data_IF_352032835340
#
_entry.id   IF_352032835340
#
_cell.length_a   1.000
_cell.length_b   1.000
_cell.length_c   1.000
_cell.angle_alpha   90.00
_cell.angle_beta   90.00
_cell.angle_gamma   90.00
#
_symmetry.space_group_name_H-M   'P 1'
#
loop_
_entity.id
_entity.type
_entity.pdbx_description
1 polymer ?
#
# COMPACT_ATOMS: atom_id res chain seq x y z
N UNK A 1 3.28 14.87 1.38
CA UNK A 1 3.32 13.76 2.51
C UNK A 1 2.07 13.87 3.19
N UNK A 2 1.69 12.67 4.34
CA UNK A 2 1.07 11.82 4.83
C UNK A 2 1.12 13.19 6.44
N UNK A 3 1.70 14.28 5.86
CA UNK A 3 1.98 14.97 7.31
C UNK A 3 2.42 14.25 8.51
N UNK A 4 3.69 13.47 7.72
CA UNK A 4 3.85 12.69 9.15
C UNK A 4 5.10 13.86 9.82
N UNK A 5 5.04 14.35 10.83
CA UNK A 5 6.04 15.04 11.50
C UNK A 5 6.01 14.25 12.79
N UNK A 6 7.40 14.04 13.33
CA UNK A 6 7.36 13.45 14.71
C UNK A 6 6.28 13.41 16.06
N UNK A 7 5.46 14.61 15.64
CA UNK A 7 4.46 14.69 16.68
C UNK A 7 3.23 14.45 16.39
N UNK A 8 3.18 13.76 15.03
CA UNK A 8 1.77 13.51 15.05
C UNK A 8 1.07 12.51 15.31
N UNK A 9 0.51 11.92 16.34
CA UNK A 9 -0.15 10.92 17.52
C UNK A 9 -1.01 9.72 15.94
N UNK A 10 -0.57 8.57 16.70
CA UNK A 10 -1.29 7.54 15.63
C UNK A 10 -2.64 7.51 15.69
N UNK A 11 -3.54 8.31 16.69
CA UNK A 11 -4.66 8.32 16.40
C UNK A 11 -5.16 9.37 15.52
N UNK A 12 -4.12 10.75 15.04
CA UNK A 12 -4.46 11.02 13.99
C UNK A 12 -3.71 10.67 12.46
N UNK A 13 -2.90 9.90 12.71
CA UNK A 13 -2.95 8.85 10.92
C UNK A 13 -3.76 8.27 10.89
N UNK A 14 -4.23 7.35 11.96
CA UNK A 14 -5.36 6.42 11.37
C UNK A 14 -6.70 6.90 11.39
N UNK A 15 -6.93 8.31 12.09
CA UNK A 15 -8.18 9.18 11.68
C UNK A 15 -7.96 9.30 9.90
N UNK A 16 -6.99 9.90 9.32
CA UNK A 16 -6.77 10.69 8.21
C UNK A 16 -7.09 9.17 7.46
N UNK A 17 -6.48 7.85 7.91
CA UNK A 17 -6.18 6.85 6.82
C UNK A 17 -7.99 6.32 7.10
N UNK A 18 -8.70 6.67 7.90
CA UNK A 18 -9.86 6.21 7.79
C UNK A 18 -11.11 6.72 6.71
N UNK A 19 -10.87 8.44 6.93
CA UNK A 19 -11.16 9.31 6.21
C UNK A 19 -10.74 9.25 4.84
N UNK A 20 -9.89 8.88 4.34
CA UNK A 20 -9.27 8.78 2.86
C UNK A 20 -9.85 7.59 2.63
N UNK A 21 -10.01 6.49 3.09
CA UNK A 21 -10.69 5.05 3.12
C UNK A 21 -11.94 5.43 2.50
N UNK A 22 -12.74 6.18 2.85
CA UNK A 22 -14.22 6.28 2.78
C UNK A 22 -14.09 6.94 1.59
N UNK A 23 -13.35 8.42 1.40
CA UNK A 23 -13.62 9.17 0.16
C UNK A 23 -13.29 7.76 -1.36
N UNK A 24 -11.96 6.83 -0.90
CA UNK A 24 -11.89 6.24 -1.87
C UNK A 24 -12.93 5.18 -2.40
N UNK A 25 -13.62 5.00 -1.24
CA UNK A 25 -14.96 3.88 -1.43
C UNK A 25 -15.67 4.66 -2.37
N UNK A 26 -15.89 5.89 -2.17
CA UNK A 26 -17.22 6.38 -3.00
C UNK A 26 -16.65 6.72 -4.59
N UNK A 27 -15.61 6.62 -5.19
CA UNK A 27 -15.10 6.75 -6.29
C UNK A 27 -15.43 5.56 -7.35
N UNK A 28 -16.68 4.77 -7.06
CA UNK A 28 -17.60 4.07 -8.11
C UNK A 28 -16.41 2.53 -8.23
N UNK A 29 -15.16 2.84 -7.52
CA UNK A 29 -14.85 1.51 -7.85
C UNK A 29 -13.43 1.46 -8.40
N UNK A 30 -13.04 2.50 -8.78
CA UNK A 30 -12.17 3.41 -9.76
C UNK A 30 -10.80 2.95 -9.11
N UNK A 31 -10.37 3.22 -8.05
CA UNK A 31 -9.12 3.35 -7.10
C UNK A 31 -8.88 1.20 -6.84
N UNK A 32 -10.25 0.71 -6.25
CA UNK A 32 -9.73 -0.77 -6.86
C UNK A 32 -9.10 -1.32 -7.92
N UNK A 33 -9.75 -0.80 -8.86
CA UNK A 33 -9.52 -1.32 -10.23
C UNK A 33 -8.16 -1.20 -10.76
N UNK A 34 -7.49 0.17 -10.48
CA UNK A 34 -6.38 0.52 -10.88
C UNK A 34 -5.13 -0.53 -10.12
N UNK A 35 -5.71 -0.19 -8.96
CA UNK A 35 -4.85 -0.69 -7.99
C UNK A 35 -4.66 -2.42 -8.08
N UNK A 36 -5.76 -3.12 -8.60
CA UNK A 36 -5.65 -4.44 -8.80
C UNK A 36 -4.98 -4.82 -10.18
N UNK A 37 -5.16 -3.82 -11.47
CA UNK A 37 -4.45 -4.34 -12.55
C UNK A 37 -3.02 -3.96 -12.39
N UNK A 38 -2.35 -3.11 -11.18
CA UNK A 38 -1.10 -3.14 -10.84
C UNK A 38 -0.95 -4.33 -9.87
N UNK A 39 -1.43 -4.84 -9.10
CA UNK A 39 -1.26 -5.71 -8.97
C UNK A 39 -0.67 -6.95 -9.23
N UNK A 40 -1.71 -7.38 -10.23
CA UNK A 40 -1.89 -8.41 -11.42
C UNK A 40 0.03 -8.25 -12.09
N UNK A 41 -0.27 -7.03 -12.44
CA UNK A 41 0.98 -6.87 -13.52
C UNK A 41 2.16 -7.00 -12.76
N UNK A 42 2.49 -6.95 -11.37
CA UNK A 42 3.22 -6.54 -10.40
C UNK A 42 3.72 -8.51 -10.25
N UNK A 43 2.57 -9.13 -10.31
CA UNK A 43 2.60 -10.77 -9.77
C UNK A 43 3.13 -11.31 -11.33
N UNK A 44 2.52 -11.05 -12.50
CA UNK A 44 3.21 -11.58 -13.48
C UNK A 44 4.86 -10.78 -14.02
N UNK A 45 5.11 -9.74 -13.52
CA UNK A 45 6.42 -9.33 -13.71
C UNK A 45 7.13 -10.06 -13.22
N UNK A 46 7.07 -10.29 -11.83
CA UNK A 46 7.72 -11.05 -10.60
C UNK A 46 7.56 -12.64 -10.70
N UNK A 47 7.13 -13.14 -11.93
CA UNK A 47 6.96 -14.18 -11.98
C UNK A 47 6.47 -15.30 -10.90
N UNK A 48 5.51 -14.95 -10.05
CA UNK A 48 4.51 -16.05 -9.13
C UNK A 48 4.72 -16.92 -9.30
N UNK A 49 5.06 -18.23 -8.63
CA UNK A 49 5.76 -17.56 -7.25
C UNK A 49 7.22 -17.65 -7.38
N UNK A 50 8.18 -18.28 -8.42
CA UNK A 50 9.01 -18.76 -8.95
C UNK A 50 10.24 -17.38 -8.00
N UNK A 51 10.30 -16.11 -7.92
CA UNK A 51 11.42 -15.31 -7.82
C UNK A 51 11.58 -14.63 -5.92
N UNK A 52 11.37 -15.44 -5.48
CA UNK A 52 10.98 -15.32 -3.92
C UNK A 52 11.38 -16.90 -3.50
N UNK A 53 11.88 -17.15 -1.88
CA UNK A 53 12.03 -18.36 -1.43
C UNK A 53 10.77 -19.20 -1.29
N UNK A 54 9.68 -18.45 -0.58
CA UNK A 54 8.97 -19.55 -0.86
C UNK A 54 6.98 -19.00 -1.43
N UNK A 55 6.00 -19.62 -1.92
CA UNK A 55 4.90 -18.83 -2.20
C UNK A 55 4.55 -17.66 -1.21
N UNK A 56 4.68 -18.06 0.00
CA UNK A 56 4.63 -17.24 1.05
C UNK A 56 5.09 -15.95 1.28
N UNK A 57 6.38 -16.23 1.03
CA UNK A 57 7.31 -15.15 1.29
C UNK A 57 6.90 -13.88 -0.31
N UNK A 58 6.70 -14.53 -1.11
CA UNK A 58 6.19 -13.44 -2.11
C UNK A 58 4.91 -13.15 -1.81
N UNK A 59 3.86 -13.72 -1.29
CA UNK A 59 2.39 -13.03 -0.97
C UNK A 59 2.67 -12.36 0.05
N UNK A 60 3.50 -12.30 1.01
CA UNK A 60 3.65 -11.09 2.09
C UNK A 60 4.19 -9.84 1.14
N UNK A 61 5.27 -9.84 0.62
CA UNK A 61 5.52 -8.82 0.01
C UNK A 61 4.69 -8.44 -0.90
N UNK A 62 3.62 -9.25 -1.52
CA UNK A 62 2.57 -8.37 -2.43
C UNK A 62 1.64 -7.67 -1.26
N UNK A 63 1.13 -8.16 -0.84
CA UNK A 63 0.64 -7.49 0.35
C UNK A 63 0.96 -6.25 1.56
N UNK A 64 2.69 -6.34 1.88
CA UNK A 64 3.00 -5.19 1.91
C UNK A 64 3.09 -3.89 1.08
N UNK A 65 3.51 -4.24 -0.17
CA UNK A 65 3.39 -3.37 -1.17
C UNK A 65 1.73 -2.55 -1.68
N UNK A 66 0.63 -3.96 -1.27
CA UNK A 66 -0.65 -2.88 -1.17
C UNK A 66 -1.05 -2.43 -0.09
N UNK A 67 -0.79 -2.84 1.55
CA UNK A 67 -1.22 -2.16 2.42
C UNK A 67 -0.22 -0.37 2.49
N UNK A 68 1.00 -0.78 2.17
CA UNK A 68 1.54 0.65 1.60
C UNK A 68 1.22 1.59 0.58
N UNK A 69 0.76 1.78 -0.27
CA UNK A 69 -0.15 2.15 -1.46
C UNK A 69 -1.19 2.72 -1.17
N UNK A 70 -2.26 1.67 -0.27
CA UNK A 70 -3.49 1.89 -0.04
C UNK A 70 -3.09 3.11 1.14
N UNK A 71 -2.27 3.18 1.87
CA UNK A 71 -1.77 3.87 3.14
C UNK A 71 -1.70 5.66 2.51
N UNK A 72 -0.73 5.55 1.10
CA UNK A 72 -0.31 6.43 0.30
C UNK A 72 -1.79 7.41 -0.67
N UNK A 73 -2.56 6.14 -0.85
CA UNK A 73 -3.65 6.94 -1.32
C UNK A 73 -4.67 7.24 -0.28
N UNK A 74 -5.15 6.67 0.24
CA UNK A 74 -5.79 7.03 1.58
C UNK A 74 -5.30 8.36 2.25
N UNK A 75 -3.88 8.67 2.13
CA UNK A 75 -3.56 9.92 2.93
C UNK A 75 -3.69 11.42 1.39
N UNK A 76 -3.39 10.74 0.58
CA UNK A 76 -3.71 11.98 -0.83
C UNK A 76 -5.38 12.47 -0.51
N UNK A 77 -6.08 11.44 -0.66
CA UNK A 77 -7.42 11.12 -0.85
C UNK A 77 -7.93 12.44 0.19
N UNK A 78 -7.59 12.15 1.38
CA UNK A 78 -7.72 12.84 2.86
C UNK A 78 -7.00 14.17 3.50
N UNK A 79 -5.65 14.13 2.28
CA UNK A 79 -5.55 15.40 1.93
C UNK A 79 -6.31 16.59 1.11
N UNK A 80 -6.85 16.14 -0.11
CA UNK A 80 -7.57 16.77 -0.70
C UNK A 80 -9.08 16.99 -0.23
N UNK A 81 -9.22 15.88 0.46
CA UNK A 81 -11.41 15.74 1.02
C UNK A 81 -12.01 15.26 -0.16
N UNK A 82 -11.28 14.89 -1.17
CA UNK A 82 -12.15 14.40 -1.94
C UNK A 82 -11.83 12.64 -2.62
N UNK A 83 -12.65 11.95 -3.64
CA UNK A 83 -12.37 10.81 -4.53
C UNK A 83 -11.12 11.40 -5.12
N UNK A 84 -10.16 10.51 -5.90
CA UNK A 84 -8.83 10.95 -6.14
C UNK A 84 -9.89 10.17 -7.66
N UNK A 85 -9.28 11.01 -8.75
CA UNK A 85 -8.96 10.65 -9.99
C UNK A 85 -8.58 10.23 -10.66
N UNK A 86 -8.23 9.33 -11.84
CA UNK A 86 -7.40 8.95 -12.40
C UNK A 86 -6.14 8.90 -12.28
N UNK A 87 -6.19 10.19 -12.71
CA UNK A 87 -4.54 10.80 -13.24
C UNK A 87 -3.45 10.93 -11.91
N UNK A 88 -4.44 11.17 -10.59
CA UNK A 88 -3.90 11.27 -8.99
C UNK A 88 -3.39 9.69 -8.84
N UNK A 89 -4.49 8.57 -8.77
CA UNK A 89 -4.29 6.91 -8.66
C UNK A 89 -2.70 7.01 -9.52
N UNK A 90 -2.84 7.31 -10.52
CA UNK A 90 -2.08 6.43 -11.62
C UNK A 90 -0.68 7.25 -11.11
N UNK A 91 -0.75 8.69 -10.88
CA UNK A 91 0.70 9.39 -10.37
C UNK A 91 1.43 8.35 -9.51
N UNK A 92 0.34 9.04 -7.95
CA UNK A 92 0.74 7.92 -6.70
C UNK A 92 0.81 6.33 -7.33
N UNK A 93 0.66 5.54 -7.70
CA UNK A 93 1.28 4.43 -8.22
C UNK A 93 3.02 4.39 -9.01
N UNK A 94 2.88 5.43 -9.78
CA UNK A 94 4.18 5.74 -10.46
C UNK A 94 5.05 6.26 -8.93
N UNK A 95 4.78 7.34 -8.36
CA UNK A 95 5.31 7.39 -7.27
C UNK A 95 5.88 6.39 -6.62
N UNK A 96 5.48 5.22 -6.30
CA UNK A 96 5.17 4.13 -5.40
C UNK A 96 6.08 3.17 -6.20
N UNK A 97 6.18 2.77 -7.07
CA UNK A 97 6.98 2.48 -7.95
C UNK A 97 8.27 2.55 -7.72
N UNK A 98 8.66 3.91 -7.84
CA UNK A 98 9.94 4.29 -8.00
C UNK A 98 10.11 4.79 -6.58
N UNK A 99 9.74 4.56 -5.41
CA UNK A 99 10.23 4.62 -4.28
C UNK A 99 10.39 3.14 -4.08
N UNK A 100 9.55 2.43 -3.75
CA UNK A 100 9.46 1.29 -3.60
C UNK A 100 10.44 -0.41 -4.27
N UNK A 101 10.48 0.14 -5.87
CA UNK A 101 11.08 -0.70 -6.46
C UNK A 101 12.95 -0.27 -6.66
N UNK A 102 13.03 0.92 -6.50
CA UNK A 102 14.35 1.86 -6.80
C UNK A 102 15.29 1.81 -5.69
N UNK A 103 14.37 1.77 -4.62
CA UNK A 103 15.04 1.92 -3.54
C UNK A 103 15.14 0.60 -2.44
N UNK A 104 15.82 -0.47 -2.80
CA UNK A 104 16.53 -1.05 -1.56
C UNK A 104 16.26 -1.29 -0.14
N UNK A 105 16.98 -0.50 0.03
CA UNK A 105 16.56 -0.39 1.31
C UNK A 105 15.18 0.35 2.14
N UNK A 106 14.38 0.83 1.44
CA UNK A 106 13.55 1.04 1.85
C UNK A 106 12.66 -0.60 2.20
N UNK A 107 12.60 -1.18 0.68
CA UNK A 107 11.88 -2.22 0.70
C UNK A 107 12.51 -3.40 1.92
N UNK A 108 13.61 -3.14 2.25
CA UNK A 108 14.39 -4.09 3.10
C UNK A 108 14.00 -4.21 4.06
N UNK A 109 13.39 -2.61 5.04
CA UNK A 109 13.36 -2.02 6.16
C UNK A 109 11.92 -2.36 6.39
N UNK A 110 10.86 -1.88 5.38
CA UNK A 110 9.59 -2.40 5.65
C UNK A 110 9.22 -3.82 5.93
N UNK A 111 10.04 -4.65 4.78
CA UNK A 111 9.50 -6.17 5.09
C UNK A 111 10.52 -7.00 6.64
N UNK A 112 11.58 -5.97 6.82
CA UNK A 112 12.39 -6.29 8.50
C UNK A 112 11.40 -5.49 9.15
N UNK A 113 10.69 -5.08 9.19
CA UNK A 113 9.96 -4.29 10.48
C UNK A 113 8.67 -4.97 10.58
N UNK A 114 7.84 -5.99 9.50
CA UNK A 114 7.09 -7.16 9.30
C UNK A 114 7.69 -8.09 10.00
N UNK A 115 8.39 -8.48 9.68
CA UNK A 115 8.74 -9.51 10.58
C UNK A 115 9.04 -10.10 11.55
N UNK A 116 9.96 -8.14 12.07
CA UNK A 116 9.91 -7.97 13.58
C UNK A 116 8.71 -8.31 14.02
N UNK A 117 7.34 -7.66 14.07
CA UNK A 117 6.25 -7.62 14.27
C UNK A 117 5.26 -8.61 14.45
N UNK A 118 5.84 -9.33 14.71
CA UNK A 118 5.31 -11.07 14.12
C UNK A 118 4.06 -10.79 13.15
N UNK A 119 4.06 -10.08 12.14
CA UNK A 119 3.19 -10.76 11.10
C UNK A 119 3.22 -11.31 10.27
N UNK A 120 3.07 -12.37 10.66
CA UNK A 120 3.56 -13.61 10.07
C UNK A 120 2.62 -14.42 9.67
N UNK A 121 1.52 -14.51 10.22
CA UNK A 121 0.46 -15.57 10.59
C UNK A 121 -0.22 -14.45 9.26
N UNK A 122 -0.80 -15.35 8.30
CA UNK A 122 -2.56 -15.23 7.40
C UNK A 122 -3.18 -14.17 7.88
N UNK A 123 -3.53 -14.51 9.18
CA UNK A 123 -4.95 -13.57 9.99
C UNK A 123 -4.24 -12.43 9.81
N UNK A 124 -3.16 -11.74 10.37
CA UNK A 124 -2.69 -10.69 10.46
C UNK A 124 -2.31 -9.70 9.16
N UNK A 125 -1.94 -10.74 7.90
CA UNK A 125 -2.01 -10.28 7.03
C UNK A 125 -3.27 -9.59 6.02
N UNK A 126 -4.17 -10.61 6.52
CA UNK A 126 -5.74 -10.52 6.10
C UNK A 126 -6.26 -8.64 6.41
N UNK A 127 -5.51 -8.11 7.75
CA UNK A 127 -5.94 -6.99 8.08
C UNK A 127 -5.04 -5.70 7.45
N UNK A 128 -4.19 -5.76 6.43
CA UNK A 128 -3.70 -5.03 5.26
C UNK A 128 -4.65 -5.05 4.37
N UNK A 129 -5.47 -6.15 4.10
CA UNK A 129 -6.56 -5.99 2.68
C UNK A 129 -7.69 -5.28 3.28
N UNK A 130 -8.13 -5.34 4.65
CA UNK A 130 -9.21 -4.55 5.09
C UNK A 130 -8.95 -3.38 5.91
#
# INVERSE_FOLDING_TARGET
>A
GLGITSELSLERISENYRKGMQLLADDHGLCEKLVARYLLNDLVREVFPWTQASAMAHYRRLLTRYGILRLMLAGIAAEEGRALGEASIVRTVHVFCRIYQHNMAFSKRAESLLARSEWTQLEQLYALLN
#
